data_IF_360760220134
#
_entry.id   IF_360760220134
#
_cell.length_a   1.000
_cell.length_b   1.000
_cell.length_c   1.000
_cell.angle_alpha   90.00
_cell.angle_beta   90.00
_cell.angle_gamma   90.00
#
_symmetry.space_group_name_H-M   'P 1'
#
loop_
_entity.id
_entity.type
_entity.pdbx_description
1 polymer ?
#
# COMPACT_ATOMS: atom_id res chain seq x y z
N UNK A 1 -7.24 4.61 -3.41
CA UNK A 1 -7.70 5.41 -2.58
C UNK A 1 -7.77 4.76 -0.92
N UNK A 2 -6.51 4.61 -0.59
CA UNK A 2 -6.66 4.48 1.08
C UNK A 2 -7.52 5.23 1.77
N UNK A 3 -6.56 6.25 1.97
CA UNK A 3 -7.12 7.60 2.84
C UNK A 3 -8.74 7.44 2.94
N UNK A 4 -9.43 7.56 1.60
CA UNK A 4 -10.74 7.53 1.63
C UNK A 4 -11.51 6.28 2.33
N UNK A 5 -11.19 4.91 1.70
CA UNK A 5 -11.38 3.66 2.12
C UNK A 5 -11.15 3.43 3.82
N UNK A 6 -10.27 4.02 4.09
CA UNK A 6 -10.22 3.70 5.39
C UNK A 6 -10.92 4.65 6.13
N UNK A 7 -11.28 5.68 5.91
CA UNK A 7 -12.04 6.81 6.62
C UNK A 7 -13.39 6.20 6.96
N UNK A 8 -13.66 5.58 5.74
CA UNK A 8 -15.11 5.17 5.68
C UNK A 8 -15.38 3.95 6.13
N UNK A 9 -14.43 2.75 6.60
CA UNK A 9 -14.72 2.02 7.50
C UNK A 9 -14.54 2.47 8.68
N UNK A 10 -13.94 3.44 9.21
CA UNK A 10 -14.16 3.78 10.35
C UNK A 10 -15.22 4.64 10.67
N UNK A 11 -16.06 5.63 9.59
CA UNK A 11 -17.41 6.01 9.52
C UNK A 11 -18.10 5.16 9.82
N UNK A 12 -18.54 3.88 9.18
CA UNK A 12 -18.98 2.56 9.48
C UNK A 12 -18.99 2.06 10.83
N UNK A 13 -17.73 1.83 11.16
CA UNK A 13 -17.78 1.28 12.82
C UNK A 13 -18.25 2.26 13.51
N UNK A 14 -18.11 3.41 13.61
CA UNK A 14 -18.87 4.52 14.53
C UNK A 14 -20.57 4.61 14.88
N UNK A 15 -20.96 4.26 12.89
CA UNK A 15 -22.48 4.42 13.18
C UNK A 15 -22.89 2.98 13.32
N UNK A 16 -22.15 1.49 13.39
CA UNK A 16 -22.20 0.06 14.02
C UNK A 16 -22.54 0.46 15.52
N UNK A 17 -21.34 0.86 16.27
CA UNK A 17 -21.36 0.77 17.58
C UNK A 17 -21.25 2.03 18.14
N UNK A 18 -21.94 3.32 18.33
CA UNK A 18 -21.75 4.49 18.83
C UNK A 18 -20.32 4.96 18.80
N UNK A 19 -19.71 4.09 18.72
CA UNK A 19 -17.84 5.04 19.12
C UNK A 19 -17.64 6.10 18.39
N UNK A 20 -17.49 7.21 18.81
CA UNK A 20 -16.91 8.30 18.13
C UNK A 20 -15.11 8.64 18.22
N UNK A 21 -14.98 9.06 17.34
CA UNK A 21 -13.58 9.24 17.01
C UNK A 21 -13.31 10.28 16.04
N UNK A 22 -11.81 10.82 16.22
CA UNK A 22 -11.20 11.95 14.72
C UNK A 22 -11.05 10.97 13.88
N UNK A 23 -11.35 9.95 13.29
CA UNK A 23 -11.12 8.84 12.37
C UNK A 23 -10.07 9.93 10.60
N UNK A 24 -10.81 10.75 10.47
CA UNK A 24 -9.80 11.18 9.49
C UNK A 24 -8.27 11.10 10.16
N UNK A 25 -8.43 12.02 11.52
CA UNK A 25 -6.89 12.15 11.69
C UNK A 25 -6.28 10.69 12.67
N UNK A 26 -7.02 9.85 12.91
CA UNK A 26 -6.58 8.37 12.92
C UNK A 26 -6.02 7.90 11.72
N UNK A 27 -6.72 7.76 10.66
CA UNK A 27 -6.13 7.62 9.27
C UNK A 27 -4.71 7.89 8.74
N UNK A 28 -4.73 9.51 9.04
CA UNK A 28 -3.87 10.26 8.58
C UNK A 28 -2.44 9.80 9.58
N UNK A 29 -2.54 9.50 10.77
CA UNK A 29 -1.62 9.15 12.01
C UNK A 29 -1.45 7.54 11.26
N UNK A 30 -1.99 6.82 10.94
CA UNK A 30 -1.91 5.02 10.75
C UNK A 30 -1.13 5.04 9.60
N UNK A 31 -1.20 5.81 8.38
CA UNK A 31 -0.13 6.00 7.44
C UNK A 31 1.11 6.62 7.89
N UNK A 32 1.30 7.72 8.58
CA UNK A 32 2.53 7.84 9.03
C UNK A 32 2.89 7.41 9.66
N UNK A 33 2.61 6.20 10.45
CA UNK A 33 3.29 4.71 11.37
C UNK A 33 3.95 4.05 10.12
N UNK A 34 3.59 3.95 8.88
CA UNK A 34 3.77 3.13 8.19
C UNK A 34 4.95 2.51 7.84
N UNK A 35 5.79 3.17 7.15
CA UNK A 35 7.51 3.57 7.08
C UNK A 35 8.04 3.14 8.77
N UNK A 36 8.40 4.13 9.77
CA UNK A 36 8.89 3.55 10.79
C UNK A 36 8.66 2.36 11.29
N UNK A 37 7.61 2.15 10.83
CA UNK A 37 7.28 0.38 11.35
C UNK A 37 7.85 -0.37 10.96
N UNK A 38 7.84 -0.21 9.34
CA UNK A 38 8.94 -1.01 8.72
C UNK A 38 10.36 -0.86 8.76
N UNK A 39 10.56 0.23 9.35
CA UNK A 39 11.90 0.80 9.14
C UNK A 39 12.92 -0.38 10.82
N UNK A 40 11.81 -0.67 10.93
CA UNK A 40 12.76 -1.26 12.55
C UNK A 40 12.97 -2.80 12.01
N UNK A 41 11.71 -3.42 11.27
CA UNK A 41 12.20 -4.79 10.57
C UNK A 41 13.30 -4.74 9.37
N UNK A 42 13.58 -3.58 8.64
CA UNK A 42 14.18 -3.55 7.31
C UNK A 42 15.92 -3.16 8.18
N UNK A 43 16.21 -2.41 9.51
CA UNK A 43 16.89 -2.00 10.06
C UNK A 43 17.60 -3.41 10.96
N UNK A 44 17.36 -4.65 11.23
CA UNK A 44 17.15 -5.68 12.01
C UNK A 44 17.08 -5.53 13.64
N UNK A 45 16.33 -4.24 13.95
CA UNK A 45 16.34 -4.06 15.38
C UNK A 45 14.72 -4.97 15.76
N UNK A 46 14.23 -5.64 14.34
CA UNK A 46 13.35 -6.39 14.60
C UNK A 46 12.96 -7.47 13.41
N UNK A 47 12.38 -8.58 14.20
CA UNK A 47 12.43 -9.94 13.11
C UNK A 47 11.17 -9.55 12.60
N UNK A 48 11.58 -10.27 11.34
CA UNK A 48 10.74 -10.12 10.22
C UNK A 48 9.14 -10.66 10.81
N UNK A 49 8.13 -9.63 10.56
CA UNK A 49 6.83 -9.90 10.68
C UNK A 49 5.86 -8.92 9.24
N UNK A 50 4.79 -9.32 9.08
CA UNK A 50 3.66 -8.79 8.41
C UNK A 50 3.32 -7.72 7.94
N UNK A 51 2.75 -7.29 7.41
CA UNK A 51 2.37 -5.55 7.65
C UNK A 51 1.25 -5.55 8.50
N UNK A 52 0.17 -5.85 8.23
CA UNK A 52 -1.10 -6.73 8.97
C UNK A 52 -0.65 -6.47 10.68
N UNK A 53 0.11 -7.18 11.27
CA UNK A 53 0.74 -7.42 12.39
C UNK A 53 1.58 -5.91 12.73
N UNK A 54 2.14 -5.17 11.80
CA UNK A 54 2.40 -3.82 12.13
C UNK A 54 1.32 -2.55 11.82
N UNK A 55 0.70 -3.03 11.03
CA UNK A 55 -0.66 -1.76 11.27
C UNK A 55 -1.74 -2.21 12.52
N UNK A 56 -1.86 -3.78 12.96
CA UNK A 56 -2.18 -3.43 14.22
C UNK A 56 -1.93 -2.90 15.53
N UNK A 57 -0.72 -3.11 15.64
CA UNK A 57 0.10 -2.60 16.89
C UNK A 57 0.07 -1.03 16.85
N UNK A 58 0.18 -0.32 15.67
CA UNK A 58 0.39 0.65 14.91
C UNK A 58 -1.11 1.28 15.65
N UNK A 59 -2.05 0.51 15.03
CA UNK A 59 -3.64 0.86 15.71
C UNK A 59 -3.98 1.29 16.88
N UNK A 60 -3.47 0.09 17.13
CA UNK A 60 -3.72 -0.19 19.32
C UNK A 60 -2.91 1.44 19.23
N UNK A 61 -2.23 1.58 19.20
CA UNK A 61 -1.39 2.78 20.25
C UNK A 61 -1.49 4.36 19.76
N UNK A 62 -2.56 4.20 18.23
CA UNK A 62 -2.97 5.14 18.01
C UNK A 62 -4.75 5.75 18.58
N UNK A 63 -5.19 4.59 19.01
CA UNK A 63 -6.72 4.92 19.22
C UNK A 63 -6.30 4.79 20.81
N UNK A 64 -4.79 4.64 21.65
CA UNK A 64 -5.09 5.39 22.88
C UNK A 64 -4.44 6.51 22.41
N UNK A 65 -3.44 6.95 22.19
CA UNK A 65 -3.44 8.20 21.76
C UNK A 65 -4.31 9.46 21.67
N UNK A 66 -5.18 9.05 20.47
CA UNK A 66 -6.46 9.45 20.44
C UNK A 66 -7.53 9.40 21.64
N UNK A 67 -7.73 8.39 22.68
CA UNK A 67 -8.64 8.37 23.38
C UNK A 67 -9.25 7.84 22.90
N UNK A 68 -9.56 7.19 21.83
CA UNK A 68 -10.72 6.17 21.33
C UNK A 68 -10.41 4.78 21.81
N UNK A 69 -11.99 4.75 22.70
CA UNK A 69 -11.77 3.45 24.24
C UNK A 69 -13.17 2.88 23.46
N UNK A 70 -13.37 1.67 24.12
CA UNK A 70 -14.74 0.66 23.39
C UNK A 70 -14.82 -0.30 22.24
N UNK A 71 -13.85 -0.50 21.38
CA UNK A 71 -13.59 -1.41 20.51
C UNK A 71 -13.66 -3.08 21.23
N UNK A 72 -14.56 -3.41 20.69
CA UNK A 72 -13.96 -4.87 21.13
C UNK A 72 -13.21 -5.60 19.99
N UNK A 73 -12.22 -6.57 20.35
CA UNK A 73 -11.39 -6.93 19.50
C UNK A 73 -12.13 -7.46 18.25
N UNK A 74 -13.17 -7.77 18.03
CA UNK A 74 -13.61 -8.50 17.14
C UNK A 74 -13.89 -6.93 16.05
N UNK A 75 -13.90 -5.69 16.62
CA UNK A 75 -14.40 -4.41 15.82
C UNK A 75 -12.60 -4.12 15.72
N UNK A 76 -11.54 -4.19 16.64
CA UNK A 76 -10.41 -3.88 16.43
C UNK A 76 -9.72 -4.87 15.27
N UNK A 77 -10.12 -5.79 15.26
CA UNK A 77 -10.09 -7.09 14.21
C UNK A 77 -10.37 -6.20 12.94
N UNK A 78 -11.54 -6.33 12.11
CA UNK A 78 -12.26 -5.73 11.58
C UNK A 78 -11.74 -4.61 10.77
N UNK A 79 -11.20 -3.52 11.72
CA UNK A 79 -10.52 -2.26 11.43
C UNK A 79 -9.56 -2.11 11.07
N UNK A 80 -8.58 -3.54 11.43
CA UNK A 80 -7.07 -3.67 10.70
C UNK A 80 -7.21 -4.27 9.75
N UNK A 81 -7.95 -5.16 9.35
CA UNK A 81 -8.05 -4.93 7.57
C UNK A 81 -9.25 -4.30 7.03
N UNK A 82 -9.19 -3.21 7.15
CA UNK A 82 -9.88 -2.35 6.50
C UNK A 82 -9.27 -1.86 5.62
N UNK A 83 -7.21 -2.04 5.48
CA UNK A 83 -6.57 -2.26 4.12
C UNK A 83 -6.56 -2.92 3.23
N UNK A 84 -7.60 -4.22 3.62
CA UNK A 84 -7.68 -5.57 2.74
C UNK A 84 -8.79 -5.29 2.23
N UNK A 85 -9.41 -4.15 1.91
CA UNK A 85 -11.15 -3.45 1.19
C UNK A 85 -10.77 -2.12 1.03
N UNK A 86 -9.48 -1.61 0.46
CA UNK A 86 -9.59 -0.09 -0.58
C UNK A 86 -10.49 -0.53 -1.74
N UNK A 87 -10.93 0.52 -2.14
CA UNK A 87 -11.32 0.62 -2.94
C UNK A 87 -10.33 1.07 -4.18
N UNK A 88 -10.87 1.30 -5.41
CA UNK A 88 -9.24 1.15 -6.15
C UNK A 88 -10.00 2.84 -7.01
N UNK A 89 -9.05 3.74 -7.57
CA UNK A 89 -9.07 4.83 -8.24
C UNK A 89 -9.67 4.18 -9.41
N UNK A 90 -10.64 5.47 -10.10
CA UNK A 90 -11.93 5.27 -10.67
C UNK A 90 -11.08 4.45 -12.03
N UNK A 91 -9.64 4.86 -12.65
CA UNK A 91 -9.50 4.61 -13.59
C UNK A 91 -9.01 3.14 -13.62
N UNK A 92 -8.63 2.46 -12.55
CA UNK A 92 -7.57 1.50 -12.09
C UNK A 92 -7.58 0.42 -12.99
N UNK A 93 -9.07 -0.24 -12.80
CA UNK A 93 -9.50 -1.35 -13.37
C UNK A 93 -9.44 -1.18 -15.09
N UNK A 94 -9.96 -0.06 -15.26
CA UNK A 94 -9.79 -0.17 -16.73
C UNK A 94 -8.73 -0.20 -16.95
N UNK A 95 -7.67 0.48 -16.47
CA UNK A 95 -6.04 0.74 -16.77
C UNK A 95 -5.49 -0.02 -16.59
N UNK A 96 -5.63 -1.31 -16.07
CA UNK A 96 -5.11 -2.70 -15.16
C UNK A 96 -5.47 -3.98 -16.92
N UNK A 97 -6.98 -3.34 -17.04
CA UNK A 97 -7.09 -4.27 -17.87
C UNK A 97 -6.60 -4.15 -19.29
N UNK A 98 -6.55 -2.85 -19.33
CA UNK A 98 -5.73 -2.16 -20.95
C UNK A 98 -4.27 -2.67 -21.07
N UNK A 99 -3.50 -2.43 -20.01
CA UNK A 99 -2.27 -3.18 -19.71
C UNK A 99 -2.23 -4.89 -20.16
N UNK A 100 -3.34 -5.50 -19.29
CA UNK A 100 -3.17 -6.91 -19.31
C UNK A 100 -3.36 -7.42 -20.51
N UNK A 101 -3.66 -6.60 -21.46
CA UNK A 101 -3.98 -7.00 -23.10
C UNK A 101 -2.76 -6.96 -23.90
N UNK A 102 -1.77 -6.19 -23.00
CA UNK A 102 -0.03 -6.40 -24.41
C UNK A 102 1.19 -7.02 -23.13
N UNK A 103 1.08 -6.97 -21.68
CA UNK A 103 1.89 -6.79 -20.94
C UNK A 103 1.57 -8.31 -19.40
N UNK A 104 2.30 -8.79 -19.28
CA UNK A 104 1.79 -9.04 -17.62
C UNK A 104 1.66 -8.66 -16.72
N UNK A 105 1.05 -8.53 -16.26
CA UNK A 105 1.05 -7.39 -14.69
C UNK A 105 0.88 -7.74 -13.22
N UNK A 106 1.83 -7.78 -12.64
CA UNK A 106 2.03 -8.11 -10.96
C UNK A 106 1.80 -7.15 -10.40
N UNK A 107 1.24 -7.31 -8.74
CA UNK A 107 2.12 -6.60 -7.66
C UNK A 107 2.72 -6.52 -7.76
N UNK A 108 3.68 -5.59 -7.03
CA UNK A 108 4.60 -5.02 -6.06
C UNK A 108 4.32 -4.42 -4.66
N UNK A 109 4.30 -5.28 -3.12
CA UNK A 109 3.60 -4.08 -2.27
C UNK A 109 4.54 -4.58 -1.46
N UNK A 110 3.97 -3.65 -0.26
CA UNK A 110 4.79 -3.98 1.07
C UNK A 110 3.16 -4.58 2.45
N UNK A 111 2.15 -4.53 1.48
CA UNK A 111 1.57 -5.52 1.87
C UNK A 111 1.44 -6.74 2.06
N UNK A 112 0.91 -7.59 2.71
CA UNK A 112 1.19 -9.03 2.69
C UNK A 112 -0.08 -9.69 1.83
N UNK A 113 0.30 -10.68 1.50
CA UNK A 113 -0.07 -11.67 -0.10
C UNK A 113 -1.65 -11.68 0.25
N UNK A 114 -2.61 -11.76 1.72
CA UNK A 114 -3.91 -11.66 1.94
C UNK A 114 -4.57 -10.44 1.69
N UNK A 115 -3.58 -9.54 1.80
CA UNK A 115 -4.11 -8.05 1.69
C UNK A 115 -4.35 -8.27 0.32
N UNK A 116 -3.35 -8.26 -0.49
CA UNK A 116 -3.22 -8.00 -2.04
C UNK A 116 -4.50 -9.37 -2.92
N UNK A 117 -4.82 -10.19 -2.18
CA UNK A 117 -5.59 -10.83 -2.65
C UNK A 117 -7.04 -10.88 -2.31
N UNK A 118 -6.97 -10.43 -1.25
CA UNK A 118 -8.84 -9.94 -1.17
C UNK A 118 -8.85 -8.65 -1.70
N UNK A 119 -8.23 -7.55 -1.93
CA UNK A 119 -8.38 -6.37 -2.43
C UNK A 119 -8.68 -7.14 -4.13
N UNK A 120 -7.94 -7.91 -4.69
CA UNK A 120 -7.68 -8.50 -5.77
C UNK A 120 -8.81 -8.75 -5.89
N UNK A 121 -9.62 -9.75 -5.39
CA UNK A 121 -10.72 -10.69 -5.32
C UNK A 121 -11.67 -9.37 -5.72
N UNK A 122 -12.19 -8.58 -4.20
CA UNK A 122 -13.21 -7.53 -4.15
C UNK A 122 -13.56 -6.74 -5.41
N UNK A 123 -12.09 -6.30 -5.36
CA UNK A 123 -12.30 -4.84 -6.71
C UNK A 123 -11.95 -5.82 -8.53
N UNK A 124 -12.12 -6.90 -8.54
CA UNK A 124 -11.86 -7.64 -9.78
C UNK A 124 -10.25 -7.16 -10.73
N UNK A 125 -9.11 -6.85 -9.55
CA UNK A 125 -8.21 -6.71 -10.25
C UNK A 125 -7.59 -7.69 -11.17
N UNK A 126 -7.07 -7.59 -12.27
CA UNK A 126 -6.62 -8.98 -12.91
C UNK A 126 -5.13 -9.25 -12.89
N UNK A 127 -4.89 -9.46 -12.14
CA UNK A 127 -3.14 -9.33 -11.53
C UNK A 127 -2.99 -11.03 -12.42
N UNK A 128 -2.20 -10.90 -12.62
CA UNK A 128 -1.56 -12.54 -12.98
C UNK A 128 -0.38 -12.96 -12.06
N UNK A 129 0.31 -12.36 -11.16
CA UNK A 129 1.01 -12.79 -10.15
C UNK A 129 0.56 -11.00 -9.08
N UNK A 130 0.70 -12.20 -7.81
CA UNK A 130 0.28 -11.35 -6.90
C UNK A 130 2.44 -11.66 -5.58
N UNK A 131 3.10 -10.49 -5.96
CA UNK A 131 4.18 -10.37 -5.38
C UNK A 131 4.11 -8.96 -4.31
N UNK A 132 4.29 -9.60 -3.10
CA UNK A 132 4.34 -8.80 -1.68
C UNK A 132 5.78 -8.51 -1.31
N UNK A 133 5.93 -7.74 -0.13
CA UNK A 133 7.65 -8.11 0.90
C UNK A 133 7.40 -9.22 1.65
N UNK A 134 6.08 -10.10 1.82
CA UNK A 134 6.14 -11.16 2.24
C UNK A 134 6.75 -12.35 1.73
N UNK A 135 6.87 -12.01 0.18
CA UNK A 135 6.98 -13.11 -0.53
C UNK A 135 8.66 -13.27 -0.56
N UNK A 136 9.59 -11.97 -0.36
CA UNK A 136 10.88 -11.82 -0.46
C UNK A 136 11.21 -11.96 1.43
N UNK A 137 10.37 -11.70 2.04
CA UNK A 137 11.01 -11.17 3.76
C UNK A 137 11.54 -9.96 3.69
N UNK A 138 11.50 -8.62 2.92
CA UNK A 138 11.81 -7.56 3.00
C UNK A 138 10.96 -6.79 2.34
N UNK A 139 11.38 -5.59 3.03
CA UNK A 139 9.72 -4.06 2.52
C UNK A 139 10.92 -3.70 1.95
N UNK A 140 9.59 -3.11 0.34
CA UNK A 140 10.53 -1.76 0.07
C UNK A 140 11.14 -0.59 0.80
N UNK A 141 12.30 -0.01 0.89
CA UNK A 141 12.77 0.12 -0.63
C UNK A 141 14.07 -0.84 -0.87
N UNK A 142 13.89 -2.16 0.38
CA UNK A 142 15.16 -3.43 -0.33
C UNK A 142 14.95 -3.60 -1.14
N UNK A 143 16.30 -3.90 -2.13
CA UNK A 143 16.53 -4.30 -3.07
C UNK A 143 16.07 -5.96 -3.49
N UNK A 144 15.96 -6.60 -2.27
CA UNK A 144 15.24 -8.22 -2.27
C UNK A 144 14.01 -8.04 -2.71
N UNK A 145 13.41 -6.68 -3.00
CA UNK A 145 12.10 -6.70 -3.00
C UNK A 145 11.67 -6.50 -4.84
N UNK A 146 12.38 -5.68 -5.22
CA UNK A 146 12.28 -5.42 -7.01
C UNK A 146 13.40 -6.45 -7.83
N UNK A 147 14.22 -7.06 -7.07
CA UNK A 147 15.59 -7.68 -8.04
C UNK A 147 14.73 -9.06 -7.68
N UNK A 148 14.37 -9.57 -6.67
CA UNK A 148 13.09 -10.74 -6.56
C UNK A 148 12.30 -10.69 -7.49
N UNK A 149 11.21 -9.74 -7.61
CA UNK A 149 9.78 -9.78 -8.64
C UNK A 149 10.50 -9.97 -10.08
N UNK A 150 12.09 -9.43 -10.44
CA UNK A 150 12.45 -9.82 -11.73
C UNK A 150 12.75 -10.97 -11.99
N UNK A 151 13.66 -11.65 -11.07
CA UNK A 151 13.75 -13.28 -11.14
C UNK A 151 12.57 -14.03 -10.98
N UNK A 152 11.34 -13.71 -10.23
CA UNK A 152 10.05 -13.91 -9.94
C UNK A 152 9.23 -14.34 -11.98
N UNK A 153 9.69 -13.24 -12.54
CA UNK A 153 8.88 -12.79 -13.60
C UNK A 153 10.08 -13.69 -14.86
N UNK A 154 10.90 -13.97 -14.40
CA UNK A 154 12.30 -14.56 -15.51
C UNK A 154 12.11 -13.53 -16.33
N UNK A 155 12.78 -12.22 -16.30
CA UNK A 155 12.68 -11.22 -16.96
C UNK A 155 14.23 -10.46 -16.74
N UNK A 156 14.62 -9.88 -17.85
CA UNK A 156 15.63 -8.74 -17.07
C UNK A 156 15.57 -7.25 -16.58
N UNK A 157 16.01 -6.36 -15.69
CA UNK A 157 15.67 -5.51 -15.10
C UNK A 157 14.97 -4.53 -15.87
N UNK A 158 15.58 -4.55 -17.20
CA UNK A 158 15.05 -3.55 -18.33
C UNK A 158 13.58 -3.49 -18.88
N UNK A 159 13.54 -5.17 -18.55
CA UNK A 159 12.40 -5.52 -19.29
C UNK A 159 10.95 -5.43 -18.13
N UNK A 160 10.81 -5.10 -17.26
CA UNK A 160 10.40 -4.82 -15.95
C UNK A 160 9.92 -3.15 -15.55
N UNK A 161 8.61 -2.82 -15.86
CA UNK A 161 8.44 -0.99 -15.03
C UNK A 161 7.66 -1.15 -14.23
N UNK A 162 8.09 -0.22 -12.96
CA UNK A 162 7.36 -0.43 -12.05
C UNK A 162 6.00 1.07 -11.84
N UNK A 163 4.88 0.64 -11.98
CA UNK A 163 4.22 1.42 -11.82
C UNK A 163 3.91 1.87 -10.94
N UNK A 164 4.22 3.39 -10.37
CA UNK A 164 3.34 4.26 -8.86
C UNK A 164 3.13 5.02 -8.94
N UNK A 165 2.24 5.83 -7.75
CA UNK A 165 1.65 7.25 -7.35
C UNK A 165 3.31 7.68 -6.31
N UNK A 166 4.66 7.34 -6.01
CA UNK A 166 5.37 7.92 -5.56
C UNK A 166 6.81 7.93 -5.76
N UNK A 167 7.21 8.72 -5.80
CA UNK A 167 8.30 8.81 -6.70
C UNK A 167 9.61 8.68 -5.75
N UNK A 168 9.72 8.04 -4.31
CA UNK A 168 10.88 7.58 -3.66
C UNK A 168 10.81 6.11 -4.28
N UNK A 169 9.40 5.42 -4.52
CA UNK A 169 9.83 3.73 -4.88
C UNK A 169 10.06 4.15 -6.42
N UNK A 170 9.89 4.83 -7.12
CA UNK A 170 9.92 4.79 -8.65
C UNK A 170 11.51 4.90 -8.56
N UNK A 171 12.28 6.47 -7.94
CA UNK A 171 13.67 6.06 -8.01
C UNK A 171 15.03 4.60 -7.20
N UNK A 172 13.63 4.40 -6.58
CA UNK A 172 14.23 2.88 -6.10
C UNK A 172 14.55 1.67 -7.01
N UNK A 173 13.34 2.01 -7.06
CA UNK A 173 12.80 1.07 -8.52
C UNK A 173 14.17 0.94 -10.04
N UNK A 174 14.07 2.19 -9.93
CA UNK A 174 15.29 2.86 -11.02
C UNK A 174 16.57 2.73 -10.58
N UNK A 175 17.08 2.64 -9.15
CA UNK A 175 18.50 2.70 -9.12
C UNK A 175 18.66 1.31 -9.06
N UNK A 176 18.10 0.28 -9.18
CA UNK A 176 18.11 -1.75 -9.52
C UNK A 176 17.73 -1.87 -11.11
N UNK A 177 17.82 -0.70 -12.08
CA UNK A 177 17.74 -0.90 -13.44
C UNK A 177 16.66 -1.29 -13.57
N UNK A 178 15.31 -1.27 -13.17
CA UNK A 178 13.95 -1.40 -13.45
C UNK A 178 13.23 -0.29 -14.54
N UNK A 179 12.50 -0.28 -15.14
CA UNK A 179 11.63 0.59 -16.24
C UNK A 179 10.60 1.48 -14.75
N UNK A 180 10.70 2.64 -14.92
CA UNK A 180 9.59 3.91 -13.73
C UNK A 180 8.71 4.19 -14.72
N UNK A 181 7.31 4.12 -14.03
CA UNK A 181 6.05 5.12 -14.27
C UNK A 181 5.87 5.59 -12.94
N UNK A 182 5.03 7.06 -13.71
CA UNK A 182 4.41 7.64 -12.57
C UNK A 182 3.09 7.74 -12.93
N UNK A 183 1.90 7.50 -11.94
CA UNK A 183 0.98 7.92 -12.60
C UNK A 183 0.29 8.82 -11.35
N UNK A 184 -0.05 10.23 -11.45
CA UNK A 184 -0.71 10.75 -10.46
C UNK A 184 -2.00 10.81 -9.60
N UNK A 185 -1.56 11.05 -8.28
CA UNK A 185 -2.99 10.64 -7.51
C UNK A 185 -2.97 11.66 -6.84
N UNK A 186 -3.29 12.75 -6.91
CA UNK A 186 -3.21 14.48 -6.62
C UNK A 186 -3.53 14.48 -5.24
N UNK A 187 -4.48 13.66 -4.85
CA UNK A 187 -5.41 13.91 -3.54
C UNK A 187 -5.52 12.42 -2.86
N UNK A 188 -4.55 11.36 -2.94
CA UNK A 188 -3.98 10.89 -2.13
C UNK A 188 -3.76 10.72 -0.53
N UNK A 189 -3.43 11.49 -0.33
CA UNK A 189 -3.10 12.09 1.12
C UNK A 189 -4.24 13.55 1.82
N UNK A 190 -5.25 13.61 0.49
CA UNK A 190 -6.49 14.81 1.00
C UNK A 190 -5.96 15.56 -0.29
N UNK A 191 -7.05 17.05 0.28
CA UNK A 191 -6.98 17.87 -0.91
C UNK A 191 -5.49 18.91 -0.28
N UNK A 192 -5.02 18.89 0.39
CA UNK A 192 -3.82 19.52 0.76
C UNK A 192 -2.75 19.10 0.22
N UNK A 193 -2.35 18.13 -0.38
CA UNK A 193 -0.86 17.10 -0.72
C UNK A 193 -0.14 18.25 -1.38
N UNK A 194 1.08 17.86 -1.60
CA UNK A 194 1.88 19.15 -1.49
C UNK A 194 3.14 18.53 -2.38
N UNK A 195 2.92 16.48 -2.09
CA UNK A 195 4.23 16.29 -2.95
C UNK A 195 3.80 15.19 -3.67
N UNK A 196 4.41 14.65 -4.23
CA UNK A 196 4.06 13.88 -5.09
C UNK A 196 3.11 13.96 -6.14
N UNK A 197 3.16 15.02 -6.91
CA UNK A 197 2.24 16.22 -7.90
C UNK A 197 2.82 15.98 -9.30
N UNK A 198 3.92 15.22 -9.39
CA UNK A 198 4.39 15.58 -10.79
C UNK A 198 5.61 13.95 -10.29
N UNK A 199 6.07 13.59 -11.58
CA UNK A 199 7.37 12.93 -11.98
C UNK A 199 8.74 13.54 -11.33
N UNK A 200 9.51 12.75 -11.01
CA UNK A 200 10.78 13.49 -10.95
C UNK A 200 11.22 13.14 -12.30
N UNK A 201 12.73 13.87 -12.86
CA UNK A 201 13.12 13.96 -13.89
C UNK A 201 13.78 12.83 -14.43
N UNK A 202 14.19 11.51 -13.19
CA UNK A 202 14.73 10.46 -13.79
C UNK A 202 13.46 9.03 -14.06
N UNK A 203 12.24 9.59 -13.97
CA UNK A 203 10.95 8.65 -14.00
C UNK A 203 11.16 8.60 -15.55
N UNK A 204 11.15 7.51 -16.25
CA UNK A 204 10.95 7.04 -17.66
C UNK A 204 9.51 7.65 -18.40
N UNK A 205 8.33 7.31 -17.49
CA UNK A 205 7.00 7.83 -18.42
C UNK A 205 6.43 8.11 -16.97
N UNK A 206 5.04 9.49 -17.56
CA UNK A 206 4.43 9.92 -15.98
C UNK A 206 3.35 10.51 -17.23
N UNK A 207 2.12 9.63 -16.34
CA UNK A 207 0.48 9.63 -16.88
C UNK A 207 -0.46 10.74 -15.72
#
# INVERSE_FOLDING_TARGET
>A
DWRTSVINECLELEKNTGIKGNWVKLTDMWRQNYMPSMDKVRNGEREWVNLDTLHKESLIKILKELNINGLSEKNLNHLNTAWHRLSPWSDTVEGLNLLKSNYSISTLSNGGIDLLTNMANKQKLPWDNVFSAETFMHYKPDSETYLGAVEKLNCETHEVMLVAAHNNDLLSAKSYGLKTAFVLRATEYGENQDFDLKAENEIDVSA
#
